data_IF_790576344644
#
_entry.id   IF_790576344644
#
_cell.length_a   1.000
_cell.length_b   1.000
_cell.length_c   1.000
_cell.angle_alpha   90.00
_cell.angle_beta   90.00
_cell.angle_gamma   90.00
#
_symmetry.space_group_name_H-M   'P 1'
#
loop_
_entity.id
_entity.type
_entity.pdbx_description
1 polymer ?
#
# COMPACT_ATOMS: atom_id res chain seq x y z
N UNK A 1 -42.83 22.00 -53.68
CA UNK A 1 -41.79 22.37 -53.34
C UNK A 1 -41.19 22.54 -52.09
N UNK A 2 -41.29 21.75 -51.22
CA UNK A 2 -41.09 22.29 -49.81
C UNK A 2 -39.78 21.49 -49.38
N UNK A 3 -38.84 22.30 -49.32
CA UNK A 3 -36.85 22.21 -48.89
C UNK A 3 -37.56 21.61 -47.25
N UNK A 4 -36.67 20.32 -46.91
CA UNK A 4 -36.97 20.43 -45.32
C UNK A 4 -35.46 20.20 -45.30
N UNK A 5 -35.22 21.07 -43.87
CA UNK A 5 -33.82 21.13 -43.25
C UNK A 5 -33.94 20.21 -42.60
N UNK A 6 -32.71 19.69 -42.95
CA UNK A 6 -32.21 18.49 -41.21
C UNK A 6 -31.20 18.91 -40.64
N UNK A 7 -31.98 18.63 -39.47
CA UNK A 7 -31.02 19.49 -38.26
C UNK A 7 -30.09 18.34 -37.50
N UNK A 8 -28.68 18.63 -38.11
CA UNK A 8 -27.68 17.77 -37.62
C UNK A 8 -27.28 18.52 -36.12
N UNK A 9 -28.00 17.32 -35.11
CA UNK A 9 -27.49 17.56 -33.94
C UNK A 9 -25.88 16.89 -33.62
N UNK A 10 -25.12 17.60 -33.05
CA UNK A 10 -23.56 17.57 -32.55
C UNK A 10 -23.35 17.20 -31.19
N UNK A 11 -23.53 15.65 -30.94
CA UNK A 11 -23.46 15.20 -29.53
C UNK A 11 -21.90 15.63 -29.00
N UNK A 12 -21.50 16.19 -28.56
CA UNK A 12 -20.30 16.83 -27.72
C UNK A 12 -19.91 15.62 -26.58
N UNK A 13 -19.24 14.54 -27.18
CA UNK A 13 -18.55 13.75 -26.06
C UNK A 13 -17.63 14.22 -24.80
N UNK A 14 -18.07 15.18 -23.76
CA UNK A 14 -16.95 15.27 -22.89
C UNK A 14 -16.24 14.53 -22.23
N UNK A 15 -15.03 14.43 -22.79
CA UNK A 15 -14.56 13.54 -22.00
C UNK A 15 -13.64 14.37 -21.19
N UNK A 16 -14.20 13.81 -19.87
CA UNK A 16 -13.64 14.13 -18.38
C UNK A 16 -12.60 13.59 -18.00
N UNK A 17 -11.44 14.25 -18.22
CA UNK A 17 -9.78 13.67 -17.90
C UNK A 17 -10.54 14.00 -16.03
N UNK A 18 -10.46 12.96 -15.43
CA UNK A 18 -9.78 12.71 -14.29
C UNK A 18 -8.40 13.30 -13.78
N UNK A 19 -7.89 14.38 -14.02
CA UNK A 19 -7.23 14.50 -13.44
C UNK A 19 -6.79 14.14 -11.73
N UNK A 20 -6.11 13.53 -11.88
CA UNK A 20 -5.65 12.70 -10.40
C UNK A 20 -5.12 13.76 -9.55
N UNK A 21 -5.25 14.75 -8.58
CA UNK A 21 -4.85 15.87 -7.59
C UNK A 21 -4.07 15.14 -7.28
N UNK A 22 -2.67 15.40 -7.60
CA UNK A 22 -1.43 15.40 -7.20
C UNK A 22 -1.71 16.22 -5.73
N UNK A 23 -1.54 15.29 -4.64
CA UNK A 23 -1.61 16.30 -3.54
C UNK A 23 -0.87 17.27 -3.43
N UNK A 24 -1.43 18.43 -3.31
CA UNK A 24 -0.73 19.78 -3.69
C UNK A 24 -0.37 20.38 -2.29
N UNK A 25 0.40 19.86 -1.77
CA UNK A 25 1.47 20.23 -0.73
C UNK A 25 2.02 21.80 -0.89
N UNK A 26 1.41 22.80 -0.18
CA UNK A 26 1.59 23.97 -0.26
C UNK A 26 3.03 24.03 0.18
N UNK A 27 4.25 24.33 -0.10
CA UNK A 27 5.10 23.83 -0.04
C UNK A 27 6.20 25.74 0.74
N UNK A 28 5.49 25.19 1.96
CA UNK A 28 6.16 26.37 2.66
C UNK A 28 7.86 25.70 2.40
N UNK A 29 8.48 27.09 1.38
CA UNK A 29 9.36 26.93 1.42
C UNK A 29 10.54 25.53 0.89
N UNK A 30 9.72 24.23 0.59
CA UNK A 30 9.93 22.75 0.16
C UNK A 30 9.82 22.15 1.28
N UNK A 31 9.25 22.96 2.69
CA UNK A 31 8.86 21.94 3.74
C UNK A 31 7.19 21.00 3.25
N UNK A 32 7.14 19.71 3.78
CA UNK A 32 6.11 19.39 3.42
C UNK A 32 5.61 18.71 4.86
N UNK A 33 4.35 18.97 5.18
CA UNK A 33 3.93 18.52 6.33
C UNK A 33 2.44 17.25 6.09
N UNK A 34 2.10 16.31 6.99
CA UNK A 34 1.34 15.48 6.75
C UNK A 34 0.86 14.88 8.00
N UNK A 35 -0.32 15.43 8.22
CA UNK A 35 -1.01 14.69 10.04
C UNK A 35 -1.31 13.73 9.39
N UNK A 36 -1.56 12.56 10.44
CA UNK A 36 -2.51 11.19 10.05
C UNK A 36 -3.92 11.43 9.09
N UNK A 37 -4.44 12.44 9.95
CA UNK A 37 -5.74 12.84 9.11
C UNK A 37 -5.58 13.09 7.77
N UNK A 38 -4.46 13.78 6.99
CA UNK A 38 -4.73 14.04 5.52
C UNK A 38 -3.95 12.65 4.69
N UNK A 39 -3.68 11.85 4.94
CA UNK A 39 -2.89 10.26 4.81
C UNK A 39 -4.46 10.33 3.69
N UNK A 40 -3.55 10.01 2.09
CA UNK A 40 -4.43 9.57 1.37
C UNK A 40 -4.17 8.07 1.28
N UNK A 41 -5.66 7.14 1.78
CA UNK A 41 -5.15 5.56 1.88
C UNK A 41 -5.84 5.21 0.66
N UNK A 42 -5.31 3.77 0.18
CA UNK A 42 -5.65 3.31 -1.29
C UNK A 42 -6.14 1.98 -0.63
N UNK A 43 -7.28 1.46 -0.93
CA UNK A 43 -7.49 0.12 -0.70
C UNK A 43 -6.87 -0.81 -1.90
N UNK A 44 -5.64 -1.79 -1.33
CA UNK A 44 -5.37 -3.01 -1.95
C UNK A 44 -6.54 -4.07 -2.27
N UNK A 45 -6.55 -4.51 -3.75
CA UNK A 45 -7.86 -5.28 -4.35
C UNK A 45 -6.63 -6.74 -3.66
N UNK A 46 -7.91 -7.05 -3.35
CA UNK A 46 -8.37 -8.35 -2.78
C UNK A 46 -7.37 -8.48 -1.21
N UNK A 47 -7.29 -7.08 -1.12
CA UNK A 47 -6.46 -7.42 0.63
C UNK A 47 -7.17 -7.30 1.87
N UNK A 48 -8.44 -7.88 1.72
CA UNK A 48 -8.79 -7.99 3.15
C UNK A 48 -9.26 -6.43 3.87
N UNK A 49 -9.39 -5.58 2.83
CA UNK A 49 -9.45 -3.68 3.68
C UNK A 49 -8.39 -3.26 3.98
N UNK A 50 -7.24 -4.11 3.53
CA UNK A 50 -5.63 -3.52 3.30
C UNK A 50 -5.57 -2.51 2.61
N UNK A 51 -5.06 -1.56 2.92
CA UNK A 51 -4.38 0.08 2.21
C UNK A 51 -3.16 0.37 2.44
N UNK A 52 -2.54 0.87 1.30
CA UNK A 52 -1.64 1.60 0.90
C UNK A 52 -1.40 3.39 0.59
N UNK A 53 -0.76 3.71 1.34
CA UNK A 53 -0.47 5.55 1.21
C UNK A 53 0.87 5.83 0.61
N UNK A 54 1.23 6.58 -0.48
CA UNK A 54 2.33 7.03 -1.05
C UNK A 54 2.32 7.93 -0.32
N UNK A 55 3.40 8.24 0.70
CA UNK A 55 4.25 9.67 1.75
C UNK A 55 4.63 10.40 0.71
N UNK A 56 5.75 9.92 -0.17
CA UNK A 56 6.78 10.75 -1.04
C UNK A 56 7.69 9.36 -1.47
N UNK A 57 8.06 10.19 -2.61
CA UNK A 57 8.10 9.72 -3.36
C UNK A 57 7.55 8.90 -4.68
N UNK A 58 8.04 7.58 -5.35
CA UNK A 58 7.33 7.12 -6.68
C UNK A 58 7.84 5.74 -5.96
N UNK A 59 7.18 4.39 -5.66
CA UNK A 59 7.45 3.75 -5.32
C UNK A 59 7.96 2.74 -6.59
N UNK A 60 7.18 3.21 -7.66
CA UNK A 60 7.43 2.36 -9.28
C UNK A 60 8.35 2.84 -10.24
N UNK A 61 9.27 4.18 -9.60
CA UNK A 61 10.51 4.89 -9.89
C UNK A 61 11.90 4.07 -9.72
N UNK A 62 12.94 4.47 -9.56
CA UNK A 62 13.70 3.79 -9.27
C UNK A 62 14.86 4.47 -7.80
N UNK A 63 14.11 5.44 -7.55
CA UNK A 63 14.32 6.47 -6.21
C UNK A 63 14.14 6.41 -5.07
N UNK A 64 14.28 7.43 -3.89
CA UNK A 64 13.99 6.82 -2.43
C UNK A 64 11.93 6.90 -2.92
N UNK A 65 11.29 5.86 -1.68
CA UNK A 65 9.96 6.26 -1.65
C UNK A 65 9.41 6.18 -0.34
N UNK A 66 8.77 6.71 0.10
CA UNK A 66 8.01 6.54 1.46
C UNK A 66 6.80 5.94 1.41
N UNK A 67 5.80 5.05 1.95
CA UNK A 67 4.68 4.51 1.97
C UNK A 67 4.62 3.81 3.61
N UNK A 68 2.80 4.36 3.94
CA UNK A 68 2.16 3.22 4.98
C UNK A 68 1.49 2.23 4.40
N UNK A 69 1.81 1.29 5.28
CA UNK A 69 0.83 0.49 4.92
C UNK A 69 -0.15 -0.08 6.06
N UNK A 70 -1.64 -0.11 5.73
CA UNK A 70 -2.38 -0.26 6.81
C UNK A 70 -2.85 -1.87 6.88
N UNK A 71 -3.15 -2.45 7.96
CA UNK A 71 -3.74 -3.97 7.86
C UNK A 71 -4.93 -3.98 8.52
N UNK A 72 -5.91 -4.40 8.65
CA UNK A 72 -7.00 -4.29 9.40
C UNK A 72 -6.82 -5.62 10.38
N UNK A 73 -7.16 -5.43 11.88
CA UNK A 73 -7.76 -6.12 12.31
C UNK A 73 -7.78 -7.94 11.77
N UNK A 74 -6.76 -8.82 12.09
CA UNK A 74 -6.09 -10.54 11.97
C UNK A 74 -6.39 -10.33 10.30
N UNK A 75 -5.87 -9.43 9.75
CA UNK A 75 -5.64 -9.02 7.82
C UNK A 75 -3.78 -9.01 7.95
N UNK A 76 -3.33 -10.58 7.69
CA UNK A 76 -1.99 -10.58 7.30
C UNK A 76 -1.75 -10.93 5.61
N UNK A 77 -0.20 -10.24 5.06
CA UNK A 77 0.04 -11.05 3.72
C UNK A 77 0.61 -12.58 3.99
N UNK A 78 0.83 -13.14 2.60
CA UNK A 78 1.75 -14.57 2.92
C UNK A 78 3.20 -14.09 2.69
N UNK A 79 3.89 -15.54 2.58
CA UNK A 79 5.70 -15.44 2.10
C UNK A 79 5.59 -14.81 0.68
N UNK A 80 6.53 -13.54 1.15
CA UNK A 80 6.83 -12.99 -0.60
C UNK A 80 7.85 -12.33 -0.45
N UNK A 81 8.44 -11.48 -1.50
CA UNK A 81 9.86 -10.95 -1.45
C UNK A 81 9.83 -9.31 -1.98
N UNK A 82 10.91 -8.76 -1.91
CA UNK A 82 11.12 -7.29 -2.35
C UNK A 82 12.39 -7.55 -2.91
N UNK A 83 12.09 -6.70 -4.35
CA UNK A 83 13.73 -6.79 -5.40
C UNK A 83 14.87 -5.49 -4.95
N UNK A 84 14.43 -4.98 -4.06
CA UNK A 84 15.20 -4.23 -2.95
C UNK A 84 15.00 -4.15 -1.11
N UNK A 85 16.44 -4.18 -0.61
CA UNK A 85 16.06 -3.35 0.85
C UNK A 85 14.75 -2.50 1.18
N UNK A 86 13.79 -2.74 2.82
CA UNK A 86 12.95 -2.29 2.94
C UNK A 86 12.88 -1.87 4.12
N UNK A 87 13.21 -0.34 4.32
CA UNK A 87 12.93 -0.48 6.21
C UNK A 87 11.62 0.21 6.77
N UNK A 88 11.27 -1.05 8.17
CA UNK A 88 10.06 -0.42 8.34
C UNK A 88 10.01 -0.47 9.79
N UNK A 89 9.31 0.98 9.70
CA UNK A 89 9.01 1.29 11.31
C UNK A 89 7.37 0.75 11.71
N UNK A 90 7.02 0.32 12.67
CA UNK A 90 5.53 0.24 13.52
C UNK A 90 5.42 1.85 13.65
N UNK A 91 3.92 2.06 13.73
CA UNK A 91 3.52 3.44 13.83
C UNK A 91 2.07 3.51 14.81
N UNK A 92 1.33 2.34 14.14
CA UNK A 92 -0.11 1.96 15.61
C UNK A 92 -0.11 0.12 15.50
N UNK A 93 -0.32 -0.56 16.44
CA UNK A 93 -0.59 -1.86 16.67
C UNK A 93 0.51 -2.47 17.38
N UNK A 94 0.08 -3.58 17.26
CA UNK A 94 1.59 -5.02 17.51
C UNK A 94 1.34 -5.39 16.16
N UNK A 95 2.47 -5.41 15.22
CA UNK A 95 2.67 -5.75 13.55
C UNK A 95 3.58 -6.97 14.14
N UNK A 96 2.78 -8.03 13.50
CA UNK A 96 3.40 -9.54 13.52
C UNK A 96 3.81 -9.98 12.37
N UNK A 97 5.10 -10.62 12.80
CA UNK A 97 5.72 -10.93 11.83
C UNK A 97 6.80 -12.47 11.77
N UNK A 98 7.15 -12.58 10.52
CA UNK A 98 7.47 -13.54 9.92
C UNK A 98 8.81 -14.07 9.04
N UNK A 99 9.57 -14.88 8.77
CA UNK A 99 10.83 -15.30 8.03
C UNK A 99 10.41 -16.56 7.09
N UNK A 100 10.98 -16.21 6.08
CA UNK A 100 11.48 -17.85 5.46
C UNK A 100 9.48 -17.85 4.67
N UNK A 101 9.90 -19.23 4.09
CA UNK A 101 8.36 -19.80 3.22
C UNK A 101 7.46 -19.94 3.55
N UNK A 102 7.45 -20.39 5.38
CA UNK A 102 6.23 -21.14 5.57
C UNK A 102 5.28 -19.94 6.64
N UNK A 103 4.02 -19.60 5.99
CA UNK A 103 3.19 -19.21 7.02
C UNK A 103 2.49 -19.86 7.89
N UNK A 104 3.32 -19.58 8.90
CA UNK A 104 2.84 -19.81 10.61
C UNK A 104 2.70 -18.64 11.25
N UNK A 105 1.30 -17.67 11.37
CA UNK A 105 0.54 -17.01 12.21
C UNK A 105 0.54 -17.35 13.97
N UNK A 106 0.75 -18.38 14.13
CA UNK A 106 1.31 -18.65 15.39
C UNK A 106 2.23 -18.76 16.07
N UNK A 107 3.68 -18.59 15.33
CA UNK A 107 5.02 -18.13 15.55
C UNK A 107 5.57 -16.76 15.13
N UNK A 108 4.62 -16.06 14.66
CA UNK A 108 4.77 -14.44 14.52
C UNK A 108 5.65 -13.85 15.12
N UNK A 109 6.28 -13.05 15.66
CA UNK A 109 7.23 -12.23 16.57
C UNK A 109 6.09 -11.00 16.04
N UNK A 110 5.71 -10.63 17.44
CA UNK A 110 5.39 -9.30 17.65
C UNK A 110 6.03 -8.13 18.10
N UNK A 111 5.39 -6.77 17.09
CA UNK A 111 6.36 -5.85 16.98
C UNK A 111 5.54 -4.70 17.21
N UNK A 112 5.77 -4.12 18.57
CA UNK A 112 5.11 -2.88 18.97
C UNK A 112 5.35 -1.62 18.22
N UNK A 113 4.65 -0.57 18.45
CA UNK A 113 4.72 1.04 17.82
C UNK A 113 6.58 1.28 18.40
N UNK A 114 7.41 1.99 17.63
CA UNK A 114 8.60 2.38 17.75
C UNK A 114 9.66 1.27 16.98
N UNK A 115 9.36 -0.11 16.68
CA UNK A 115 9.64 -1.22 16.34
C UNK A 115 10.38 -0.74 14.96
N UNK A 116 11.37 -1.59 14.65
CA UNK A 116 11.98 -1.59 12.94
C UNK A 116 12.23 -2.66 12.74
N UNK A 117 12.14 -3.58 11.51
CA UNK A 117 12.78 -4.28 10.78
C UNK A 117 13.20 -3.85 9.43
N UNK A 118 14.48 -4.47 8.78
CA UNK A 118 14.86 -4.85 7.83
C UNK A 118 14.29 -6.06 7.14
N UNK A 119 13.70 -5.72 5.58
CA UNK A 119 13.71 -6.74 4.79
C UNK A 119 14.73 -6.96 3.27
N UNK A 120 15.13 -7.58 3.91
CA UNK A 120 16.77 -7.73 3.18
C UNK A 120 15.89 -8.16 1.35
N UNK A 121 16.39 -7.38 0.45
CA UNK A 121 16.34 -7.58 -1.03
C UNK A 121 16.23 -9.15 -1.11
N UNK A 122 14.91 -9.58 -1.85
CA UNK A 122 14.86 -11.05 -1.76
C UNK A 122 14.93 -11.74 -0.93
N UNK A 123 14.86 -11.39 0.38
CA UNK A 123 14.47 -12.16 1.58
C UNK A 123 13.02 -12.99 1.89
N UNK A 124 12.54 -13.89 1.79
CA UNK A 124 11.22 -14.44 2.26
C UNK A 124 10.75 -13.90 3.45
N UNK A 125 9.51 -13.40 3.63
CA UNK A 125 8.67 -12.83 5.05
C UNK A 125 7.33 -12.39 4.85
N UNK A 126 6.70 -12.79 5.61
CA UNK A 126 5.36 -12.38 5.52
C UNK A 126 4.76 -11.81 7.14
N UNK A 127 3.40 -10.98 7.12
CA UNK A 127 3.53 -9.92 8.32
C UNK A 127 1.89 -9.43 7.91
N UNK A 128 1.81 -8.54 9.39
CA UNK A 128 0.31 -8.25 9.55
C UNK A 128 -0.26 -7.97 10.95
N UNK A 129 -1.87 -8.09 10.75
CA UNK A 129 -2.36 -7.90 12.35
C UNK A 129 -3.07 -9.30 12.17
N UNK A 130 -2.42 -10.21 13.38
CA UNK A 130 -2.88 -11.14 14.01
C UNK A 130 -3.09 -10.55 15.78
N UNK A 131 -4.39 -9.79 15.37
CA UNK A 131 -4.80 -9.40 17.12
C UNK A 131 -6.11 -8.83 16.35
N UNK A 132 -7.05 -8.32 17.18
CA UNK A 132 -8.06 -6.80 16.82
C UNK A 132 -8.08 -5.87 16.90
N UNK A 133 -6.61 -5.52 16.95
CA UNK A 133 -6.17 -4.33 16.18
C UNK A 133 -5.74 -3.96 14.77
N UNK A 134 -6.03 -3.13 14.48
CA UNK A 134 -5.34 -1.82 13.22
C UNK A 134 -3.70 -2.22 13.40
N UNK A 135 -3.05 -2.55 12.33
CA UNK A 135 -1.87 -2.04 12.12
C UNK A 135 -1.42 -0.83 11.48
N UNK A 136 -0.53 -0.32 11.09
CA UNK A 136 0.27 0.74 10.80
C UNK A 136 1.28 1.01 10.79
N UNK A 137 2.21 0.35 9.49
CA UNK A 137 3.44 0.66 9.09
C UNK A 137 4.37 1.13 8.56
N UNK A 138 5.48 1.92 8.64
CA UNK A 138 5.79 2.81 7.61
C UNK A 138 6.87 2.32 6.63
N UNK A 139 6.91 2.12 5.56
CA UNK A 139 7.89 1.66 4.89
C UNK A 139 8.99 2.45 4.46
N UNK A 140 9.99 2.53 4.26
CA UNK A 140 11.46 3.59 3.51
C UNK A 140 11.99 2.30 2.48
N UNK A 141 12.38 2.92 1.23
CA UNK A 141 13.02 1.92 0.48
C UNK A 141 13.25 2.70 -0.96
N UNK A 142 14.07 2.03 -1.70
CA UNK A 142 14.66 2.58 -3.15
C UNK A 142 13.57 1.87 -4.19
N UNK A 143 13.41 2.37 -4.55
CA UNK A 143 12.11 1.97 -5.84
C UNK A 143 13.01 0.82 -7.02
N UNK A 144 12.24 -0.12 -7.80
CA UNK A 144 10.72 -0.02 -7.83
C UNK A 144 10.51 -1.57 -6.05
N UNK A 145 9.15 -0.59 -5.90
CA UNK A 145 8.70 -1.44 -4.67
C UNK A 145 7.92 -2.72 -4.92
N UNK A 146 8.36 -3.23 -6.11
CA UNK A 146 7.25 -4.47 -6.29
C UNK A 146 7.35 -5.70 -5.29
N UNK A 147 6.13 -6.51 -5.21
CA UNK A 147 6.04 -7.55 -4.11
C UNK A 147 5.92 -9.12 -5.23
N UNK A 148 6.80 -9.86 -5.04
CA UNK A 148 6.69 -11.26 -5.60
C UNK A 148 6.20 -12.57 -4.51
N UNK A 149 5.23 -12.55 -4.61
CA UNK A 149 4.71 -13.88 -3.69
C UNK A 149 5.68 -14.89 -3.96
N UNK A 150 5.86 -15.83 -2.87
CA UNK A 150 6.93 -17.08 -2.61
C UNK A 150 5.78 -18.35 -3.83
N UNK A 151 4.54 -18.69 -3.62
CA UNK A 151 3.54 -19.39 -4.07
C UNK A 151 2.38 -18.16 -4.80
N UNK A 152 2.41 -17.93 -5.96
CA UNK A 152 1.27 -17.17 -6.76
C UNK A 152 0.48 -17.71 -7.26
N UNK A 153 0.17 -19.56 -6.67
CA UNK A 153 -1.35 -20.09 -6.65
C UNK A 153 -2.15 -19.48 -5.74
N UNK A 154 -1.71 -19.32 -4.51
CA UNK A 154 -2.85 -18.88 -3.04
C UNK A 154 -2.99 -17.34 -3.51
N UNK A 155 -3.69 -17.26 -2.82
CA UNK A 155 -4.20 -15.80 -2.03
C UNK A 155 -3.63 -14.91 -1.75
N UNK A 156 -2.98 -13.27 -1.83
CA UNK A 156 -1.47 -13.22 -1.35
C UNK A 156 -2.16 -12.77 0.14
N UNK A 157 -3.13 -12.32 0.10
CA UNK A 157 -4.02 -11.70 1.10
C UNK A 157 -4.70 -12.79 2.16
N UNK A 158 -4.68 -12.63 3.54
CA UNK A 158 -5.36 -13.50 4.44
C UNK A 158 -6.19 -13.31 5.37
N UNK A 159 -7.40 -13.06 5.53
CA UNK A 159 -8.21 -12.86 7.08
C UNK A 159 -8.42 -14.43 8.25
N UNK A 160 -7.33 -14.04 8.77
CA UNK A 160 -7.01 -14.64 9.93
C UNK A 160 -8.68 -15.28 10.64
N UNK A 161 -9.11 -16.39 11.09
CA UNK A 161 -10.08 -16.30 11.52
C UNK A 161 -9.72 -15.85 13.12
N UNK A 162 -10.90 -15.74 13.93
CA UNK A 162 -10.81 -15.54 15.53
C UNK A 162 -10.72 -16.96 15.91
#
# INVERSE_FOLDING_TARGET
MRLHLLAAAAVALACGTVLGSASDHSADGGFVRLTPEQVRWQDIPDGHGAQVATIAGDPKGTGVYIQRVRFPAHVMDRPHWHPNDRHVTVLKGIWYTGTGPTFDPQRAVPMKPGSYMLHPAKALHWDGSNSDEEVIVQVFGIGPADTTPADPKQPFWVQLQK
#
